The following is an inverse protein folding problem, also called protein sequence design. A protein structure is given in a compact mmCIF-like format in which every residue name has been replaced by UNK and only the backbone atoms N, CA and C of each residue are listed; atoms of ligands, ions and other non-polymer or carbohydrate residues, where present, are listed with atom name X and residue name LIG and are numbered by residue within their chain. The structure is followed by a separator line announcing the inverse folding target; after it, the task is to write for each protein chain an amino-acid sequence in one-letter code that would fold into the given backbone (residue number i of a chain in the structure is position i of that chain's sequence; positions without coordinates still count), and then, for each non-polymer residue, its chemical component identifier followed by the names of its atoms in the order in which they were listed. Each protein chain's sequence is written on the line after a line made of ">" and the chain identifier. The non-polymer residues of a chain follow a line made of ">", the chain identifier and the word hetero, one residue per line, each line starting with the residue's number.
data_IF_819705255805
#
_entry.id   IF_819705255805
#
_cell.length_a   1.000
_cell.length_b   1.000
_cell.length_c   1.000
_cell.angle_alpha   90.00
_cell.angle_beta   90.00
_cell.angle_gamma   90.00
#
_symmetry.space_group_name_H-M   'P 1'
#
loop_
_entity.id
_entity.type
_entity.pdbx_description
1 polymer ?
#
# COMPACT_ATOMS: atom_id res chain seq x y z
N UNK A 1 -11.04 -12.18 4.50
CA UNK A 1 -11.56 -12.20 3.57
C UNK A 1 -10.98 -12.74 2.29
N UNK A 2 -9.78 -12.47 2.48
CA UNK A 2 -8.72 -13.49 1.18
C UNK A 2 -9.31 -14.93 1.05
N UNK A 3 -8.75 -16.06 1.75
CA UNK A 3 -9.51 -17.27 1.61
C UNK A 3 -11.13 -17.49 0.69
N UNK A 4 -12.28 -16.69 1.67
CA UNK A 4 -13.31 -16.82 0.45
C UNK A 4 -13.07 -16.36 -1.10
N UNK A 5 -12.74 -15.04 -1.39
CA UNK A 5 -12.35 -14.80 -2.22
C UNK A 5 -11.56 -15.46 -3.43
N UNK A 6 -10.21 -16.48 -2.78
CA UNK A 6 -9.65 -17.58 -3.27
C UNK A 6 -10.44 -19.31 -3.80
N UNK A 7 -11.32 -18.94 -2.93
CA UNK A 7 -12.76 -20.28 -3.14
C UNK A 7 -13.57 -20.03 -4.58
N UNK A 8 -13.90 -18.21 -4.20
CA UNK A 8 -15.37 -18.28 -4.66
C UNK A 8 -14.84 -17.59 -6.49
N UNK A 9 -13.61 -16.73 -6.23
CA UNK A 9 -13.30 -15.36 -7.12
C UNK A 9 -12.48 -16.56 -8.09
N UNK A 10 -11.95 -17.12 -7.84
CA UNK A 10 -10.43 -18.23 -8.59
C UNK A 10 -11.45 -18.77 -9.68
N UNK A 11 -11.27 -18.81 -11.01
CA UNK A 11 -11.46 -19.12 -12.35
C UNK A 11 -10.17 -20.79 -11.94
N UNK A 12 -10.69 -21.43 -11.77
CA UNK A 12 -9.29 -22.58 -11.17
C UNK A 12 -9.33 -23.85 -12.69
N UNK A 13 -10.25 -23.69 -13.35
CA UNK A 13 -10.50 -24.43 -14.99
C UNK A 13 -9.57 -24.04 -15.71
N UNK A 14 -9.32 -22.82 -16.00
CA UNK A 14 -8.47 -22.23 -17.47
C UNK A 14 -6.97 -21.65 -17.00
N UNK A 15 -6.08 -21.81 -17.12
CA UNK A 15 -4.85 -21.60 -16.42
C UNK A 15 -4.57 -19.74 -16.72
N UNK A 16 -4.78 -19.32 -17.65
CA UNK A 16 -4.53 -18.12 -17.51
C UNK A 16 -5.45 -17.24 -16.66
N UNK A 17 -6.47 -17.22 -16.51
CA UNK A 17 -7.70 -16.89 -15.74
C UNK A 17 -7.08 -16.77 -14.37
N UNK A 18 -6.63 -18.60 -13.87
CA UNK A 18 -6.50 -18.66 -12.47
C UNK A 18 -5.02 -18.34 -12.24
N UNK A 19 -4.16 -18.07 -12.77
CA UNK A 19 -2.77 -16.80 -12.21
C UNK A 19 -3.35 -15.34 -12.47
N UNK A 20 -4.24 -14.91 -13.31
CA UNK A 20 -4.16 -13.50 -13.32
C UNK A 20 -4.69 -13.23 -12.07
N UNK A 21 -6.13 -14.13 -11.94
CA UNK A 21 -7.25 -13.85 -10.87
C UNK A 21 -6.37 -14.24 -9.32
N UNK A 22 -5.81 -15.21 -9.25
CA UNK A 22 -5.40 -15.68 -7.81
C UNK A 22 -3.96 -14.49 -7.88
N UNK A 23 -3.39 -13.80 -8.88
CA UNK A 23 -2.18 -12.50 -8.31
C UNK A 23 -3.02 -11.83 -7.81
N UNK A 24 -4.47 -10.83 -8.83
CA UNK A 24 -4.99 -10.01 -8.20
C UNK A 24 -5.53 -10.47 -6.50
N UNK A 25 -5.97 -11.25 -6.33
CA UNK A 25 -6.86 -11.69 -5.27
C UNK A 25 -5.56 -11.62 -4.18
N UNK A 26 -4.30 -12.30 -4.48
CA UNK A 26 -2.88 -11.68 -3.35
C UNK A 26 -2.93 -10.46 -3.85
N UNK A 27 -2.68 -9.81 -4.87
CA UNK A 27 -1.96 -8.21 -4.49
C UNK A 27 -3.08 -7.61 -3.78
N UNK A 28 -4.72 -8.02 -3.46
CA UNK A 28 -5.28 -7.44 -2.93
C UNK A 28 -5.26 -7.51 -1.57
N UNK A 29 -4.66 -8.85 -1.15
CA UNK A 29 -4.81 -9.43 -0.03
C UNK A 29 -3.36 -8.45 1.05
N UNK A 30 -2.27 -8.29 0.27
CA UNK A 30 -1.22 -7.74 0.42
C UNK A 30 -1.16 -6.05 0.39
N UNK A 31 -2.55 -5.34 -0.28
CA UNK A 31 -1.90 -4.25 -0.44
C UNK A 31 -2.63 -3.20 1.01
N UNK A 32 -1.82 -2.15 1.23
CA UNK A 32 -2.29 -1.92 2.40
C UNK A 32 -3.75 -1.19 2.17
N UNK A 33 -4.39 -1.76 3.43
CA UNK A 33 -6.14 -0.96 3.22
C UNK A 33 -6.63 -0.30 4.31
N UNK A 34 -6.69 0.85 4.66
CA UNK A 34 -7.29 1.01 6.30
C UNK A 34 -7.91 0.53 7.03
N UNK A 35 -9.30 -0.51 6.00
CA UNK A 35 -9.90 -1.06 7.02
C UNK A 35 -9.43 -2.37 7.97
N UNK A 36 -7.63 -2.44 7.71
CA UNK A 36 -7.22 -3.91 8.30
C UNK A 36 -6.11 -3.43 9.02
N UNK A 37 -5.38 -2.08 8.78
CA UNK A 37 -4.71 -1.16 9.25
C UNK A 37 -5.19 -0.73 10.97
N UNK A 38 -4.82 -1.30 12.21
CA UNK A 38 -5.33 -0.92 13.45
C UNK A 38 -4.26 0.62 13.50
N UNK A 39 -5.11 1.58 13.72
CA UNK A 39 -4.29 2.40 14.11
C UNK A 39 -4.02 2.63 15.31
N UNK A 40 -2.70 2.94 15.04
CA UNK A 40 -2.11 3.50 16.67
C UNK A 40 -2.56 4.25 17.56
N UNK A 41 -3.63 3.53 18.20
CA UNK A 41 -3.98 4.27 19.38
C UNK A 41 -3.38 4.60 20.34
N UNK A 42 -2.47 5.27 20.62
CA UNK A 42 -1.60 5.68 21.61
C UNK A 42 -1.96 5.21 22.85
N UNK A 43 -2.23 3.99 23.48
CA UNK A 43 -2.57 3.16 24.60
C UNK A 43 -1.80 2.52 24.84
N UNK A 44 -0.27 1.97 25.43
CA UNK A 44 -0.08 1.29 25.84
C UNK A 44 -0.63 -0.27 26.43
N UNK A 45 -0.22 -1.22 25.57
CA UNK A 45 -0.10 -2.38 26.76
C UNK A 45 1.31 -3.10 26.17
N UNK A 46 1.41 -3.18 27.62
CA UNK A 46 2.90 -3.72 28.12
C UNK A 46 2.76 -5.30 27.37
N UNK A 47 3.34 -5.91 26.42
CA UNK A 47 3.67 -7.35 26.55
C UNK A 47 4.94 -7.55 25.86
N UNK A 48 5.94 -7.77 26.86
CA UNK A 48 7.02 -8.73 27.01
C UNK A 48 8.04 -8.43 25.34
N UNK A 49 9.09 -7.75 25.59
CA UNK A 49 10.17 -7.65 24.39
C UNK A 49 11.00 -8.56 24.66
N UNK A 50 10.31 -9.76 23.41
CA UNK A 50 11.13 -10.34 22.36
C UNK A 50 12.86 -8.83 21.98
N UNK A 51 13.85 -8.91 21.96
CA UNK A 51 14.46 -8.09 21.93
C UNK A 51 14.94 -8.23 20.34
N UNK A 52 14.31 -7.70 19.35
CA UNK A 52 14.46 -7.18 18.33
C UNK A 52 13.11 -6.98 17.33
N UNK A 53 12.23 -7.17 17.90
CA UNK A 53 10.36 -6.78 16.88
C UNK A 53 9.87 -5.38 17.59
N UNK A 54 10.44 -4.42 17.46
CA UNK A 54 9.63 -3.28 17.44
C UNK A 54 8.95 -3.19 16.13
N UNK A 55 7.60 -3.79 16.50
CA UNK A 55 6.64 -3.46 15.47
C UNK A 55 6.49 -1.93 15.09
N UNK A 56 7.03 -2.10 13.69
CA UNK A 56 7.28 -0.51 13.23
C UNK A 56 5.88 0.19 12.36
N UNK A 57 5.79 1.14 12.79
CA UNK A 57 4.29 1.36 12.50
C UNK A 57 4.05 1.78 11.19
N UNK A 58 3.01 1.32 10.63
CA UNK A 58 2.48 0.84 9.33
C UNK A 58 2.83 2.17 8.44
N UNK A 59 3.26 3.48 8.74
CA UNK A 59 3.68 4.21 8.62
C UNK A 59 5.03 4.22 8.09
N UNK A 60 6.00 3.20 8.84
CA UNK A 60 7.26 3.30 8.88
C UNK A 60 7.47 2.08 7.33
N UNK A 61 6.81 1.45 7.45
CA UNK A 61 6.84 0.28 6.85
C UNK A 61 6.56 1.09 5.10
N UNK A 62 5.22 1.64 4.96
CA UNK A 62 4.98 2.28 3.84
C UNK A 62 6.10 3.11 3.55
N UNK A 63 6.44 3.95 4.07
CA UNK A 63 7.86 5.02 3.45
C UNK A 63 9.20 4.08 3.15
N UNK A 64 9.40 3.19 3.94
CA UNK A 64 10.73 2.69 3.79
C UNK A 64 10.75 1.28 3.01
N UNK A 65 9.53 0.75 2.88
CA UNK A 65 9.29 -0.90 2.42
C UNK A 65 9.13 -0.41 1.19
N UNK A 66 7.77 -0.04 1.20
CA UNK A 66 6.87 -0.03 -0.23
C UNK A 66 7.62 1.10 -0.75
N UNK A 67 7.88 2.23 -0.61
CA UNK A 67 7.94 3.41 -1.57
C UNK A 67 9.04 3.06 -2.34
N UNK A 68 10.59 2.64 -1.04
CA UNK A 68 11.39 1.94 -1.54
C UNK A 68 11.12 1.15 -2.77
N UNK A 69 10.40 0.00 -2.81
CA UNK A 69 10.31 -1.04 -3.23
C UNK A 69 10.01 -0.41 -4.90
N UNK A 70 8.56 0.34 -4.38
CA UNK A 70 8.14 1.14 -5.91
C UNK A 70 8.85 1.54 -7.44
N UNK A 71 10.26 2.03 -6.23
CA UNK A 71 11.02 3.36 -6.99
C UNK A 71 12.15 2.12 -8.33
N UNK A 72 11.75 0.35 -7.71
CA UNK A 72 12.60 -0.14 -8.59
C UNK A 72 11.64 -1.20 -9.31
N UNK A 73 10.66 -1.81 -8.83
CA UNK A 73 9.57 -2.34 -9.27
C UNK A 73 8.43 -2.51 -9.48
N UNK A 74 8.08 -0.81 -9.21
CA UNK A 74 6.65 -0.51 -9.99
C UNK A 74 6.75 -0.11 -11.49
N UNK A 75 5.67 -0.53 -12.25
CA UNK A 75 5.88 -0.04 -13.81
C UNK A 75 4.02 0.28 -13.83
N UNK A 76 4.24 1.78 -13.48
CA UNK A 76 2.64 2.26 -13.14
C UNK A 76 1.95 2.30 -14.75
N UNK A 77 0.64 1.97 -14.23
CA UNK A 77 0.02 1.72 -15.19
C UNK A 77 -0.44 2.98 -15.69
N UNK A 78 -1.08 3.09 -17.35
CA UNK A 78 -1.41 4.62 -17.83
C UNK A 78 -2.74 5.57 -16.90
N UNK A 79 -3.29 4.33 -16.69
CA UNK A 79 -4.81 4.70 -15.89
C UNK A 79 -4.73 5.15 -14.62
N UNK A 80 -3.43 5.31 -13.91
CA UNK A 80 -3.86 6.01 -12.78
C UNK A 80 -3.26 7.19 -12.74
N UNK A 81 -3.26 7.84 -14.05
CA UNK A 81 -3.36 9.22 -14.41
C UNK A 81 -4.29 9.76 -14.41
N UNK A 82 -5.77 9.13 -14.65
CA UNK A 82 -7.56 9.61 -14.77
C UNK A 82 -8.37 8.98 -13.25
N UNK A 83 -7.61 7.92 -12.98
CA UNK A 83 -8.41 7.26 -11.60
C UNK A 83 -8.53 7.94 -10.17
N UNK A 84 -7.64 9.29 -10.38
CA UNK A 84 -7.13 9.81 -9.19
C UNK A 84 -6.49 8.92 -7.94
N UNK A 85 -5.77 8.05 -8.55
CA UNK A 85 -4.68 7.31 -8.23
C UNK A 85 -3.48 8.12 -7.85
N UNK A 86 -3.33 8.66 -8.44
CA UNK A 86 -1.69 9.76 -8.33
C UNK A 86 -2.49 10.92 -8.83
N UNK A 87 -2.46 12.02 -7.83
CA UNK A 87 -2.71 13.39 -7.94
C UNK A 87 -1.94 14.33 -7.69
N UNK A 88 -1.78 15.61 -8.93
CA UNK A 88 -0.48 16.84 -8.34
C UNK A 88 -1.97 17.47 -7.39
N UNK A 89 -1.09 17.69 -6.41
CA UNK A 89 -1.85 19.03 -5.12
C UNK A 89 -1.17 20.12 -4.90
N UNK A 90 0.04 20.30 -5.46
CA UNK A 90 0.64 21.48 -5.51
C UNK A 90 2.39 21.41 -6.43
N UNK A 91 2.83 22.45 -6.56
CA UNK A 91 3.99 22.46 -7.45
C UNK A 91 4.93 23.69 -6.60
N UNK A 92 6.14 23.06 -6.22
CA UNK A 92 7.19 24.11 -5.53
C UNK A 92 7.11 25.71 -6.31
N UNK A 93 7.46 25.26 -7.85
CA UNK A 93 7.25 26.52 -8.34
C UNK A 93 6.01 27.45 -8.51
N UNK A 94 5.27 27.23 -7.84
CA UNK A 94 4.24 27.83 -8.33
C UNK A 94 4.30 28.59 -6.61
N UNK A 95 4.87 27.25 -5.35
CA UNK A 95 4.76 28.18 -4.22
C UNK A 95 5.67 29.14 -3.93
N UNK A 96 6.87 28.97 -4.56
CA UNK A 96 7.69 30.14 -3.95
C UNK A 96 7.83 31.45 -4.87
N UNK A 97 6.13 31.51 -5.76
CA UNK A 97 6.16 32.72 -5.91
C UNK A 97 5.18 33.43 -4.76
N UNK A 98 4.94 32.52 -3.76
CA UNK A 98 3.95 33.16 -3.05
C UNK A 98 5.33 32.91 -1.27
N UNK A 99 5.53 32.34 -1.08
CA UNK A 99 6.28 32.00 0.27
C UNK A 99 8.43 32.05 -0.04
N UNK A 100 8.03 33.92 -0.22
CA UNK A 100 9.86 34.50 -0.21
C UNK A 100 10.34 34.20 1.10
N UNK A 101 11.22 34.32 1.37
CA UNK A 101 12.43 34.54 2.46
C UNK A 101 12.42 36.07 2.91
N UNK A 102 12.17 36.37 4.21
CA UNK A 102 12.73 37.81 4.89
C UNK A 102 13.39 38.08 4.43
#
# INVERSE_FOLDING_TARGET
>A
MFILRLATEVNWDEEKQCFDNLSKECAMFYSIRKQYIMEDSGLTFQQVEEPGKCMRSWKWTVEHILYKAFRSYLLPPTNFREDGNVLQLADLFDLYKVFERC
#
